data_IF_071590731802
#
_entry.id   IF_071590731802
#
_cell.length_a   1.000
_cell.length_b   1.000
_cell.length_c   1.000
_cell.angle_alpha   90.00
_cell.angle_beta   90.00
_cell.angle_gamma   90.00
#
_symmetry.space_group_name_H-M   'P 1'
#
loop_
_entity.id
_entity.type
_entity.pdbx_description
1 polymer ?
#
# COMPACT_ATOMS: atom_id res chain seq x y z
N UNK A 1 11.69 9.63 0.69
CA UNK A 1 10.53 8.81 0.53
C UNK A 1 9.09 9.59 0.17
N UNK A 2 8.51 9.32 -1.02
CA UNK A 2 7.26 9.58 -1.54
C UNK A 2 6.07 9.46 -0.78
N UNK A 3 5.72 8.45 -0.37
CA UNK A 3 4.30 8.08 0.61
C UNK A 3 4.64 6.25 1.06
N UNK A 4 4.09 6.16 2.39
CA UNK A 4 4.48 5.27 3.21
C UNK A 4 3.28 4.99 3.61
N UNK A 5 2.46 3.56 3.22
CA UNK A 5 1.09 3.35 3.45
C UNK A 5 1.28 2.12 4.29
N UNK A 6 0.91 1.39 5.51
CA UNK A 6 0.58 0.43 6.29
C UNK A 6 -0.52 -0.23 5.72
N UNK A 7 -0.53 -1.56 5.36
CA UNK A 7 -1.59 -2.31 5.11
C UNK A 7 -1.88 -3.30 6.22
N UNK A 8 -3.29 -3.18 7.04
CA UNK A 8 -3.32 -4.62 8.04
C UNK A 8 -4.17 -5.36 7.88
N UNK A 9 -4.24 -6.75 7.94
CA UNK A 9 -4.93 -7.64 8.05
C UNK A 9 -5.69 -7.92 9.16
N UNK A 10 -7.10 -7.99 9.12
CA UNK A 10 -8.01 -7.98 9.92
C UNK A 10 -7.81 -9.19 11.15
N UNK A 11 -7.44 -10.67 10.11
CA UNK A 11 -7.33 -11.70 10.73
C UNK A 11 -6.65 -12.70 10.06
N UNK A 12 -5.15 -13.38 10.16
CA UNK A 12 -5.07 -14.37 9.54
C UNK A 12 -4.67 -14.25 7.92
N UNK A 13 -3.91 -13.52 7.06
CA UNK A 13 -3.60 -13.46 6.09
C UNK A 13 -2.61 -14.77 5.74
N UNK A 14 -3.09 -15.73 4.48
CA UNK A 14 -1.89 -16.34 3.78
C UNK A 14 -0.88 -14.95 3.14
N UNK A 15 0.15 -15.18 3.85
CA UNK A 15 1.37 -14.32 3.38
C UNK A 15 1.80 -15.41 1.89
N UNK A 16 2.05 -16.75 1.83
CA UNK A 16 2.40 -17.03 0.22
C UNK A 16 1.17 -16.74 -0.82
N UNK A 17 0.02 -16.48 -0.19
CA UNK A 17 -0.98 -15.99 -1.59
C UNK A 17 -1.07 -14.64 -1.67
N UNK A 18 -1.15 -13.79 -0.79
CA UNK A 18 -0.85 -12.20 -0.69
C UNK A 18 0.41 -11.77 -1.54
N UNK A 19 1.53 -12.85 -1.72
CA UNK A 19 2.99 -12.69 -2.20
C UNK A 19 2.42 -13.02 -3.36
N UNK A 20 1.98 -13.52 -4.05
CA UNK A 20 1.93 -14.52 -5.11
C UNK A 20 0.73 -13.37 -6.02
N UNK A 21 -0.14 -12.62 -5.63
CA UNK A 21 -1.36 -12.02 -6.04
C UNK A 21 -0.30 -10.35 -6.03
N UNK A 22 0.17 -10.16 -5.41
CA UNK A 22 1.16 -8.74 -5.34
C UNK A 22 2.17 -8.71 -6.15
N UNK A 23 3.45 -10.11 -6.28
CA UNK A 23 4.16 -9.90 -7.17
C UNK A 23 4.63 -9.31 -8.34
N UNK A 24 3.36 -10.21 -9.51
CA UNK A 24 3.11 -9.93 -10.98
C UNK A 24 2.87 -8.18 -10.85
N UNK A 25 2.02 -7.58 -10.08
CA UNK A 25 1.95 -6.58 -9.98
C UNK A 25 3.17 -5.08 -9.68
N UNK A 26 3.80 -5.55 -8.72
CA UNK A 26 4.64 -5.08 -8.33
C UNK A 26 5.89 -4.79 -9.01
N UNK A 27 6.50 -4.06 -9.75
CA UNK A 27 7.68 -3.46 -10.54
C UNK A 27 8.50 -2.25 -9.74
N UNK A 28 7.68 -1.20 -9.43
CA UNK A 28 7.91 0.19 -8.97
C UNK A 28 7.83 0.16 -7.53
N UNK A 29 6.56 -0.25 -6.36
CA UNK A 29 6.62 -0.19 -5.63
C UNK A 29 7.30 -1.10 -4.59
N UNK A 30 7.78 -0.36 -3.56
CA UNK A 30 8.63 -1.52 -2.61
C UNK A 30 7.36 -1.29 -1.78
N UNK A 31 7.44 -2.95 -1.08
CA UNK A 31 6.41 -4.01 -0.30
C UNK A 31 7.73 -4.45 0.50
N UNK A 32 7.32 -4.30 2.00
CA UNK A 32 8.04 -4.32 2.99
C UNK A 32 7.33 -5.16 4.17
N UNK A 33 7.26 -6.19 5.03
CA UNK A 33 7.03 -6.41 5.68
C UNK A 33 6.82 -5.67 6.99
N UNK A 34 5.70 -5.97 8.06
CA UNK A 34 6.17 -4.87 9.27
C UNK A 34 5.86 -6.12 10.55
N UNK A 35 6.65 -6.33 11.30
CA UNK A 35 6.45 -7.20 12.24
C UNK A 35 5.53 -6.92 12.94
N UNK A 36 4.53 -7.89 13.43
CA UNK A 36 3.26 -7.89 14.25
C UNK A 36 4.10 -8.09 15.43
N UNK A 37 3.11 -7.34 16.60
CA UNK A 37 3.76 -7.54 18.10
C UNK A 37 2.68 -9.12 18.16
N UNK A 38 3.43 -9.75 19.03
CA UNK A 38 2.16 -10.69 19.45
C UNK A 38 1.18 -10.64 20.20
N UNK A 39 0.07 -10.77 19.44
CA UNK A 39 -1.57 -10.55 19.89
C UNK A 39 -1.48 -9.58 19.01
N UNK A 40 -1.33 -8.84 18.04
CA UNK A 40 -1.20 -7.34 16.62
C UNK A 40 -1.97 -8.38 15.52
N UNK A 41 -2.68 -7.64 14.71
CA UNK A 41 -2.68 -7.78 13.07
C UNK A 41 -1.63 -7.48 12.80
N UNK A 42 -1.06 -8.64 12.16
CA UNK A 42 0.40 -8.23 11.06
C UNK A 42 0.22 -7.47 9.45
N UNK A 43 1.20 -6.94 9.50
CA UNK A 43 1.00 -5.58 8.50
C UNK A 43 2.18 -5.65 7.09
N UNK A 44 1.59 -5.37 6.32
CA UNK A 44 2.53 -5.13 4.66
C UNK A 44 2.48 -3.56 4.89
N UNK A 45 3.78 -2.83 4.70
CA UNK A 45 4.44 -1.61 4.40
C UNK A 45 4.45 -1.27 2.93
N UNK A 46 4.12 -0.52 2.53
CA UNK A 46 3.73 -0.04 0.98
C UNK A 46 4.91 1.34 1.10
N UNK A 47 5.65 1.22 0.38
CA UNK A 47 6.32 2.61 -0.39
C UNK A 47 6.50 2.80 -1.77
N UNK A 48 6.46 4.24 -1.83
CA UNK A 48 6.94 4.43 -3.63
C UNK A 48 7.86 5.12 -3.50
N UNK A 49 9.11 4.88 -4.38
CA UNK A 49 10.51 5.55 -4.54
C UNK A 49 9.90 7.10 -4.99
N UNK A 50 10.94 8.19 -4.67
CA UNK A 50 10.35 9.23 -5.56
C UNK A 50 10.53 9.75 -6.58
N UNK A 51 11.84 8.71 -7.10
CA UNK A 51 11.80 8.32 -8.74
C UNK A 51 11.11 7.51 -9.42
N UNK A 52 9.86 7.24 -9.12
CA UNK A 52 8.70 6.38 -8.86
C UNK A 52 7.02 7.07 -9.32
N UNK A 53 7.58 7.99 -9.05
CA UNK A 53 6.04 9.14 -8.51
C UNK A 53 5.71 9.72 -10.13
N UNK A 54 5.49 8.69 -10.88
CA UNK A 54 4.43 9.65 -12.11
C UNK A 54 3.60 8.50 -12.58
N UNK A 55 3.01 8.71 -13.30
CA UNK A 55 1.50 7.97 -13.90
C UNK A 55 1.53 6.53 -13.78
N UNK A 56 2.69 5.59 -14.09
CA UNK A 56 2.96 4.81 -14.50
C UNK A 56 2.76 3.50 -12.42
N UNK A 57 3.17 4.68 -11.68
CA UNK A 57 3.77 4.19 -10.43
C UNK A 57 2.53 4.64 -9.76
N UNK A 58 1.95 5.16 -9.94
CA UNK A 58 0.05 5.64 -9.37
C UNK A 58 -0.57 4.81 -9.65
N UNK A 59 -0.87 3.94 -11.11
CA UNK A 59 -1.35 3.02 -11.48
C UNK A 59 -0.90 1.97 -11.02
N UNK A 60 0.16 1.77 -10.58
CA UNK A 60 0.37 0.29 -10.06
C UNK A 60 0.37 0.23 -8.63
N UNK A 61 0.46 1.53 -7.88
CA UNK A 61 0.11 1.56 -6.52
C UNK A 61 -1.19 1.04 -6.02
N UNK A 62 -2.60 1.97 -7.11
CA UNK A 62 -4.26 1.77 -7.00
C UNK A 62 -4.15 0.49 -7.23
N UNK A 63 -3.42 -0.48 -8.14
CA UNK A 63 -3.82 -1.91 -8.56
C UNK A 63 -3.61 -2.62 -6.87
N UNK A 64 -2.47 -2.13 -6.68
CA UNK A 64 -1.63 -2.76 -4.84
C UNK A 64 -3.03 -3.02 -3.98
N UNK A 65 -2.89 -1.51 -4.28
CA UNK A 65 -4.02 -1.18 -3.14
C UNK A 65 -5.46 -1.99 -3.05
N UNK A 66 -5.98 -1.63 -4.56
CA UNK A 66 -7.31 -2.42 -4.79
C UNK A 66 -7.53 -3.95 -4.59
N UNK A 67 -6.26 -4.72 -4.48
CA UNK A 67 -6.12 -6.08 -4.45
C UNK A 67 -5.71 -6.17 -2.72
N UNK A 68 -5.64 -5.55 -2.41
CA UNK A 68 -5.49 -5.73 -0.83
C UNK A 68 -6.10 -5.13 -0.13
N UNK A 69 -6.80 -4.52 -0.20
CA UNK A 69 -8.56 -3.99 0.33
C UNK A 69 -9.72 -4.99 -0.46
N UNK A 70 -10.10 -5.29 -1.73
CA UNK A 70 -10.63 -5.58 -2.03
C UNK A 70 -10.73 -7.39 -1.76
N UNK A 71 -9.61 -7.94 -2.03
CA UNK A 71 -9.48 -9.26 -2.20
C UNK A 71 -9.16 -9.92 -1.19
N UNK A 72 -8.45 -9.17 0.08
CA UNK A 72 -7.94 -9.32 1.25
C UNK A 72 -8.27 -8.71 2.87
N UNK A 73 -9.09 -7.99 2.09
CA UNK A 73 -9.86 -7.41 3.28
C UNK A 73 -8.75 -6.20 4.16
N UNK A 74 -7.59 -6.00 3.89
CA UNK A 74 -6.84 -5.07 4.11
C UNK A 74 -7.23 -3.93 4.38
N UNK A 75 -6.62 -3.54 5.65
CA UNK A 75 -7.27 -1.49 5.93
C UNK A 75 -6.04 -1.10 5.98
N UNK A 76 -5.80 -0.28 4.86
CA UNK A 76 -5.09 0.69 4.75
C UNK A 76 -4.88 1.81 5.30
N UNK A 77 -3.61 2.09 5.55
CA UNK A 77 -3.50 3.04 6.77
C UNK A 77 -1.90 4.55 5.78
N UNK A 78 -2.68 5.59 5.91
CA UNK A 78 -1.12 6.63 5.68
C UNK A 78 -0.31 6.63 7.21
N UNK A 79 0.75 6.11 6.82
CA UNK A 79 1.79 6.22 8.08
C UNK A 79 2.18 8.05 8.35
N UNK A 80 1.56 8.71 7.34
CA UNK A 80 2.04 9.99 7.48
C UNK A 80 1.13 10.81 8.53
N UNK A 81 -0.23 10.80 8.60
CA UNK A 81 -1.26 10.79 8.75
C UNK A 81 -1.96 10.61 10.24
N UNK A 82 -1.74 8.91 10.00
CA UNK A 82 -1.85 8.08 10.64
C UNK A 82 -3.59 7.52 10.52
N UNK A 83 -4.20 8.49 9.28
CA UNK A 83 -5.81 8.27 8.96
C UNK A 83 -6.05 6.28 7.67
N UNK A 84 -7.10 6.15 8.30
CA UNK A 84 -7.53 5.46 7.12
C UNK A 84 -7.56 5.79 5.98
N UNK A 85 -6.73 5.15 4.98
CA UNK A 85 -6.94 5.60 3.07
C UNK A 85 -8.50 5.20 2.65
N UNK A 86 -9.20 6.15 2.43
CA UNK A 86 -10.31 5.91 1.81
C UNK A 86 -10.44 6.68 0.63
N UNK A 87 -11.45 6.73 -0.21
CA UNK A 87 -11.27 6.83 -1.45
C UNK A 87 -11.32 8.61 -1.31
N UNK A 88 -11.12 8.95 -0.99
CA UNK A 88 -11.07 10.66 -0.69
C UNK A 88 -9.66 10.85 -0.42
N UNK A 89 -8.76 10.31 0.57
CA UNK A 89 -7.33 10.61 1.17
C UNK A 89 -6.94 9.87 -0.21
N UNK A 90 -6.81 9.38 -0.89
CA UNK A 90 -6.50 8.72 -2.31
C UNK A 90 -6.21 10.17 -3.11
N UNK A 91 -7.33 10.64 -3.42
CA UNK A 91 -6.84 12.14 -4.51
C UNK A 91 -6.32 13.32 -3.83
N UNK A 92 -6.61 12.94 -2.12
CA UNK A 92 -4.65 13.89 -1.84
C UNK A 92 -3.39 13.32 -1.85
N UNK A 93 -3.29 11.97 -1.66
CA UNK A 93 -2.03 11.16 -2.63
C UNK A 93 -1.68 11.18 -3.29
N UNK A 94 -2.43 11.00 -4.21
CA UNK A 94 -2.10 11.50 -5.89
C UNK A 94 -1.73 12.89 -5.87
N UNK A 95 -1.96 14.00 -5.75
CA UNK A 95 -1.55 15.36 -5.60
C UNK A 95 -0.44 15.33 -5.21
N UNK A 96 -0.14 14.67 -4.13
CA UNK A 96 1.66 14.48 -3.93
C UNK A 96 2.40 13.28 -4.79
N UNK A 97 1.67 12.47 -5.65
CA UNK A 97 2.05 11.69 -6.19
C UNK A 97 2.84 12.46 -7.66
N UNK A 98 2.00 13.01 -8.15
CA UNK A 98 2.34 13.80 -9.32
C UNK A 98 2.70 15.41 -8.70
N UNK A 99 3.99 15.28 -9.11
CA UNK A 99 4.38 16.76 -8.96
C UNK A 99 4.46 16.73 -10.48
N UNK A 100 3.81 17.95 -10.97
CA UNK A 100 3.69 18.95 -12.23
C UNK A 100 5.09 19.31 -12.32
N UNK A 101 6.21 18.42 -12.74
CA UNK A 101 7.20 19.03 -13.73
C UNK A 101 7.95 20.37 -14.23
#
# INVERSE_FOLDING_TARGET
MSHTLMAEAPKGVDWPVLHAALMPLRKRVQLFPIPGEAGKPQALGMSVPQRQCDDLGWEEFTQLLDVMTTKFGMVVYDMATGEQVTADCLEKVKNGFICEQ
#
